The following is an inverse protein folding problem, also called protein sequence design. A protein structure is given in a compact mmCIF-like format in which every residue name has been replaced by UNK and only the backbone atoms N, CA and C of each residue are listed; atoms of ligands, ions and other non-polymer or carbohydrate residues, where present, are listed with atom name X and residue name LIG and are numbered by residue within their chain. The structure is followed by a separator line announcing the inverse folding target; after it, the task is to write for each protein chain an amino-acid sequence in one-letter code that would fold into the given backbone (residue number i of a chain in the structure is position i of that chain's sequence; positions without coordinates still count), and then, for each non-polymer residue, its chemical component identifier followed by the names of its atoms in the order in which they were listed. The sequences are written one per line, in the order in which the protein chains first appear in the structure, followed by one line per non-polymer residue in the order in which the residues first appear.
data_IF_816921957155
#
_entry.id   IF_816921957155
#
_cell.length_a   1.000
_cell.length_b   1.000
_cell.length_c   1.000
_cell.angle_alpha   90.00
_cell.angle_beta   90.00
_cell.angle_gamma   90.00
#
_symmetry.space_group_name_H-M   'P 1'
#
loop_
_entity.id
_entity.type
_entity.pdbx_description
1 polymer ?
#
# COMPACT_ATOMS: atom_id res chain seq x y z
N UNK A 1 11.30 -26.05 -5.49
CA UNK A 1 12.65 -26.43 -4.50
C UNK A 1 12.89 -25.00 -4.12
N UNK A 2 12.80 -24.28 -2.81
CA UNK A 2 13.26 -23.60 -2.10
C UNK A 2 14.35 -23.67 -1.51
N UNK A 3 15.82 -23.26 -2.90
CA UNK A 3 17.03 -23.74 -1.98
C UNK A 3 17.58 -23.08 -0.76
N UNK A 4 17.80 -24.20 -0.08
CA UNK A 4 18.13 -24.23 1.31
C UNK A 4 19.52 -23.61 1.09
N UNK A 5 19.82 -22.34 0.64
CA UNK A 5 21.09 -21.44 0.95
C UNK A 5 20.54 -20.07 0.94
N UNK A 6 20.14 -19.92 2.24
CA UNK A 6 19.51 -18.21 3.01
C UNK A 6 20.98 -18.54 3.44
N UNK A 7 21.78 -17.63 2.86
CA UNK A 7 23.69 -17.41 3.44
C UNK A 7 22.97 -16.49 4.38
N UNK A 8 23.22 -16.53 5.43
CA UNK A 8 23.18 -15.36 6.82
C UNK A 8 23.28 -16.19 8.04
N UNK A 9 24.35 -16.07 8.98
CA UNK A 9 24.12 -16.88 10.55
C UNK A 9 22.81 -17.38 10.44
N UNK A 10 22.36 -18.69 10.87
CA UNK A 10 20.75 -18.71 11.09
C UNK A 10 20.45 -18.47 12.84
N UNK A 11 21.50 -17.88 13.42
CA UNK A 11 21.52 -17.56 14.98
C UNK A 11 20.22 -16.09 15.09
N UNK A 12 20.03 -15.42 13.88
CA UNK A 12 19.76 -14.27 14.19
C UNK A 12 18.41 -13.68 13.59
N UNK A 13 17.82 -14.85 12.54
CA UNK A 13 16.76 -14.44 11.66
C UNK A 13 15.61 -14.73 12.46
N UNK A 14 14.68 -13.58 13.35
CA UNK A 14 13.54 -13.43 13.82
C UNK A 14 12.05 -13.84 13.36
N UNK A 15 12.02 -13.61 12.07
CA UNK A 15 10.46 -13.57 10.95
C UNK A 15 11.04 -13.81 9.51
N UNK A 16 10.20 -14.48 8.91
CA UNK A 16 10.26 -14.41 7.17
C UNK A 16 8.93 -13.62 6.50
N UNK A 17 9.39 -12.86 6.01
CA UNK A 17 8.30 -12.48 4.95
C UNK A 17 8.12 -13.07 3.57
N UNK A 18 7.42 -14.00 3.20
CA UNK A 18 6.91 -14.46 2.00
C UNK A 18 5.62 -13.90 1.02
N UNK A 19 6.24 -14.07 0.20
CA UNK A 19 5.20 -13.01 -1.32
C UNK A 19 5.14 -14.34 -2.05
N UNK A 20 3.65 -14.37 -2.34
CA UNK A 20 3.06 -15.51 -3.30
C UNK A 20 3.31 -15.22 -4.67
N UNK A 21 4.13 -14.39 -5.05
CA UNK A 21 4.90 -14.68 -6.46
C UNK A 21 6.28 -15.20 -6.68
N UNK A 22 6.59 -15.44 -7.78
CA UNK A 22 7.84 -15.67 -8.51
C UNK A 22 8.53 -14.21 -9.03
N UNK A 23 9.52 -14.05 -8.98
CA UNK A 23 10.34 -13.10 -10.17
C UNK A 23 9.82 -12.95 -11.25
N UNK A 24 9.94 -14.11 -11.67
CA UNK A 24 9.33 -14.25 -13.08
C UNK A 24 7.93 -13.69 -13.44
N UNK A 25 6.94 -13.90 -12.52
CA UNK A 25 5.61 -13.52 -12.95
C UNK A 25 5.08 -12.03 -12.63
N UNK A 26 6.35 -11.57 -11.95
CA UNK A 26 6.41 -9.93 -11.30
C UNK A 26 5.01 -9.79 -10.62
N UNK A 27 3.97 -8.67 -11.74
CA UNK A 27 2.40 -8.92 -10.86
C UNK A 27 1.90 -9.51 -11.88
N UNK A 28 1.88 -10.55 -13.04
CA UNK A 28 0.82 -11.48 -13.56
C UNK A 28 0.33 -12.12 -12.85
N UNK A 29 -0.91 -12.56 -12.98
CA UNK A 29 -1.71 -13.66 -12.60
C UNK A 29 -2.21 -13.38 -10.61
N UNK A 30 -2.45 -14.57 -10.00
CA UNK A 30 -2.79 -14.13 -8.92
C UNK A 30 -1.33 -14.07 -7.86
N UNK A 31 -1.87 -14.29 -6.84
CA UNK A 31 -0.16 -14.41 -5.96
C UNK A 31 -1.00 -15.87 -4.84
N UNK A 32 0.07 -16.83 -5.07
CA UNK A 32 0.03 -17.91 -4.44
C UNK A 32 -0.02 -18.04 -3.09
N UNK A 33 -1.18 -18.33 -2.43
CA UNK A 33 -1.14 -17.98 -0.90
C UNK A 33 -0.78 -19.48 -0.32
N UNK A 34 -0.94 -20.75 -1.18
CA UNK A 34 -0.50 -22.06 -0.76
C UNK A 34 1.39 -21.76 -0.43
N UNK A 35 2.09 -21.73 -1.07
CA UNK A 35 3.36 -21.55 -0.76
C UNK A 35 3.54 -20.87 0.47
N UNK A 36 2.85 -19.61 0.88
CA UNK A 36 2.86 -19.02 2.49
C UNK A 36 2.64 -19.86 3.16
N UNK A 37 1.36 -20.60 3.05
CA UNK A 37 0.91 -21.69 3.67
C UNK A 37 1.93 -22.75 4.55
N UNK A 38 2.68 -22.80 3.14
CA UNK A 38 3.42 -24.23 3.32
C UNK A 38 5.01 -23.78 4.17
N UNK A 39 5.47 -22.25 3.61
CA UNK A 39 6.24 -22.26 4.25
C UNK A 39 6.40 -21.74 5.69
N UNK A 40 4.68 -21.39 6.58
CA UNK A 40 4.35 -21.28 7.78
C UNK A 40 4.24 -22.43 8.52
N UNK A 41 4.49 -23.79 7.96
CA UNK A 41 4.13 -25.16 8.01
C UNK A 41 5.58 -25.57 8.59
N UNK A 42 6.39 -24.61 7.76
CA UNK A 42 7.92 -25.12 7.71
C UNK A 42 8.74 -25.22 8.49
N UNK A 43 8.21 -23.67 9.68
CA UNK A 43 9.22 -23.39 10.37
C UNK A 43 8.04 -22.37 11.51
N UNK A 44 9.06 -22.59 12.76
CA UNK A 44 8.67 -21.99 13.50
C UNK A 44 8.79 -20.79 14.03
N UNK A 45 9.34 -19.94 13.56
CA UNK A 45 9.08 -18.07 13.40
C UNK A 45 8.23 -17.64 13.15
N UNK A 46 8.09 -16.27 13.20
CA UNK A 46 6.85 -15.29 12.72
C UNK A 46 6.90 -15.49 11.29
N UNK A 47 5.86 -15.82 10.66
CA UNK A 47 5.54 -15.20 8.97
C UNK A 47 5.08 -14.79 8.81
N UNK A 48 5.82 -13.23 7.91
CA UNK A 48 4.99 -12.14 6.98
C UNK A 48 4.35 -12.62 6.14
N UNK A 49 3.15 -12.89 5.59
CA UNK A 49 2.72 -12.96 3.90
C UNK A 49 2.10 -11.73 3.80
N UNK A 50 2.34 -11.89 2.02
CA UNK A 50 2.59 -10.37 1.11
C UNK A 50 2.15 -11.16 0.11
N UNK A 51 1.33 -10.30 -0.78
CA UNK A 51 0.29 -10.61 -2.44
C UNK A 51 -1.16 -10.69 -1.88
N UNK A 52 -1.46 -9.13 -3.48
CA UNK A 52 -2.47 -9.29 -3.41
C UNK A 52 -3.57 -8.70 -2.31
N UNK A 53 -3.11 -8.31 -1.28
CA UNK A 53 -4.04 -7.72 0.05
C UNK A 53 -4.19 -6.27 -0.37
N UNK A 54 -5.39 -5.76 -0.76
CA UNK A 54 -6.02 -4.33 -1.17
C UNK A 54 -6.63 -4.01 0.16
N UNK A 55 -6.91 -4.36 0.51
CA UNK A 55 -8.69 -4.01 2.19
C UNK A 55 -8.45 -5.15 3.08
N UNK A 56 -9.79 -4.62 3.88
CA UNK A 56 -9.40 -5.41 5.17
C UNK A 56 -9.47 -7.02 5.46
N UNK A 57 -10.83 -7.24 4.38
CA UNK A 57 -11.26 -8.72 3.88
C UNK A 57 -10.13 -9.26 3.18
N UNK A 58 -9.66 -9.21 2.38
CA UNK A 58 -8.59 -9.65 1.75
C UNK A 58 -7.27 -10.14 2.49
N UNK A 59 -6.94 -9.11 3.96
CA UNK A 59 -6.11 -9.25 4.65
C UNK A 59 -6.17 -10.55 6.22
N UNK A 60 -7.67 -10.39 6.19
CA UNK A 60 -8.36 -11.06 7.04
C UNK A 60 -8.23 -13.00 6.15
N UNK A 61 -8.83 -12.63 4.81
CA UNK A 61 -8.64 -14.34 4.29
C UNK A 61 -7.18 -14.63 4.54
N UNK A 62 -5.70 -14.02 3.68
CA UNK A 62 -4.76 -14.21 4.02
C UNK A 62 -4.52 -14.72 5.15
N UNK A 63 -4.65 -14.30 6.37
CA UNK A 63 -4.52 -14.69 7.50
C UNK A 63 -5.00 -15.93 7.84
N UNK A 64 -6.87 -16.67 7.58
CA UNK A 64 -7.21 -17.58 7.39
C UNK A 64 -6.56 -18.44 6.56
N UNK A 65 -6.46 -18.34 5.19
CA UNK A 65 -6.13 -19.10 4.72
C UNK A 65 -4.64 -20.09 4.94
N UNK A 66 -3.78 -19.32 5.14
CA UNK A 66 -2.31 -19.23 5.15
C UNK A 66 -1.70 -19.65 6.91
N UNK A 67 -2.51 -19.23 7.69
CA UNK A 67 -1.69 -19.35 9.11
C UNK A 67 -0.93 -18.51 9.33
N UNK A 68 -0.16 -17.48 8.40
CA UNK A 68 0.44 -16.58 8.45
C UNK A 68 0.15 -15.57 9.85
N UNK A 69 1.48 -15.01 10.33
CA UNK A 69 1.48 -14.37 11.54
C UNK A 69 0.95 -13.00 11.69
N UNK A 70 1.32 -12.51 10.54
CA UNK A 70 1.31 -10.72 9.89
C UNK A 70 1.09 -10.42 8.61
N UNK A 71 0.60 -10.08 7.79
CA UNK A 71 0.33 -9.59 6.85
C UNK A 71 1.56 -8.07 6.52
N UNK A 72 1.85 -8.23 4.83
CA UNK A 72 2.54 -7.07 4.64
C UNK A 72 1.45 -6.52 3.55
N UNK A 73 1.65 -5.18 3.22
CA UNK A 73 0.65 -4.92 1.91
C UNK A 73 1.51 -3.93 0.94
N UNK A 74 1.58 -4.38 0.08
CA UNK A 74 2.06 -3.17 -0.94
C UNK A 74 1.27 -2.38 -1.69
N UNK A 75 1.10 -2.78 -2.99
CA UNK A 75 -0.01 -2.09 -4.05
C UNK A 75 -1.10 -1.65 -3.30
N UNK A 76 -1.65 -2.27 -2.48
CA UNK A 76 -2.76 -1.82 -1.87
C UNK A 76 -2.72 -0.48 -1.03
N UNK A 77 -1.68 -0.14 -0.76
CA UNK A 77 -1.68 0.99 0.21
C UNK A 77 -0.93 2.31 -0.69
N UNK A 78 -0.86 2.48 -2.27
CA UNK A 78 -0.86 3.57 -3.39
C UNK A 78 -2.39 4.22 -2.86
N UNK A 79 -2.07 5.44 -2.99
CA UNK A 79 -3.22 6.05 -2.48
C UNK A 79 -4.04 6.02 -1.36
N UNK A 80 -3.59 4.86 -1.05
CA UNK A 80 -4.83 4.67 0.43
C UNK A 80 -4.00 4.02 1.54
N UNK A 81 -3.04 5.19 2.41
CA UNK A 81 -2.20 4.76 3.16
C UNK A 81 -3.62 3.99 4.58
N UNK A 82 -4.68 4.50 4.41
CA UNK A 82 -5.93 4.05 5.85
C UNK A 82 -5.91 2.74 5.34
N UNK A 83 -5.61 1.85 4.32
CA UNK A 83 -5.62 0.42 4.39
C UNK A 83 -5.23 -0.07 5.89
N UNK A 84 -3.55 0.22 6.55
CA UNK A 84 -3.29 -0.17 7.52
C UNK A 84 -4.58 0.02 8.63
N UNK A 85 -5.22 0.93 9.05
CA UNK A 85 -5.73 1.27 9.94
C UNK A 85 -7.25 0.61 9.90
N UNK A 86 -7.78 0.43 8.37
CA UNK A 86 -9.11 -0.13 8.11
C UNK A 86 -8.41 -1.89 8.20
N UNK A 87 -7.60 -2.43 8.11
CA UNK A 87 -6.69 -3.68 8.28
C UNK A 87 -7.18 -3.87 9.87
N UNK A 88 -6.53 -3.10 10.81
CA UNK A 88 -6.25 -3.41 12.07
C UNK A 88 -7.73 -3.33 12.83
N UNK A 89 -8.98 -2.39 12.66
CA UNK A 89 -10.09 -2.24 13.06
C UNK A 89 -11.03 -3.48 12.71
N UNK A 90 -10.59 -3.61 11.09
CA UNK A 90 -11.55 -5.47 11.21
C UNK A 90 -10.73 -6.52 12.09
N UNK A 91 -9.85 -6.39 11.90
CA UNK A 91 -9.11 -8.02 12.75
C UNK A 91 -9.53 -7.65 14.01
N UNK A 92 -9.28 -6.77 14.42
CA UNK A 92 -9.25 -6.78 16.41
C UNK A 92 -10.54 -6.04 16.70
N UNK A 93 -11.35 -5.73 16.05
CA UNK A 93 -13.16 -5.14 16.43
C UNK A 93 -13.98 -6.17 15.79
N UNK A 94 -14.16 -7.20 16.31
CA UNK A 94 -15.20 -7.94 15.14
C UNK A 94 -15.63 -7.70 14.31
N UNK A 95 -14.50 -7.36 12.90
CA UNK A 95 -14.87 -7.26 11.28
C UNK A 95 -15.35 -5.80 11.26
N UNK A 96 -15.17 -5.05 12.09
CA UNK A 96 -15.55 -3.42 11.88
C UNK A 96 -15.26 -3.08 10.52
N UNK A 97 -15.97 -2.43 9.88
CA UNK A 97 -15.44 -2.11 8.79
C UNK A 97 -15.33 -0.34 8.55
N UNK A 98 -14.06 0.09 8.81
CA UNK A 98 -14.35 1.76 8.72
C UNK A 98 -14.35 2.33 7.13
N UNK A 99 -15.41 3.48 7.30
CA UNK A 99 -15.57 3.99 5.93
C UNK A 99 -14.13 4.55 5.08
N UNK A 100 -14.33 4.62 4.20
CA UNK A 100 -13.58 5.58 3.50
C UNK A 100 -13.01 6.76 3.77
N UNK A 101 -11.77 7.00 3.56
CA UNK A 101 -11.51 8.92 3.97
C UNK A 101 -12.35 9.75 3.42
N UNK A 102 -12.71 10.86 3.79
CA UNK A 102 -13.47 11.90 3.25
C UNK A 102 -12.19 12.82 2.62
N UNK A 103 -12.98 13.14 1.57
CA UNK A 103 -12.14 14.47 0.75
C UNK A 103 -10.97 15.19 1.37
N UNK A 104 -11.57 15.95 2.59
CA UNK A 104 -10.73 16.95 3.19
C UNK A 104 -9.60 16.16 4.05
N UNK A 105 -9.80 14.82 4.46
CA UNK A 105 -8.71 14.29 4.97
C UNK A 105 -7.92 13.66 4.39
N UNK A 106 -7.92 13.06 2.28
CA UNK A 106 -6.86 12.89 1.56
C UNK A 106 -6.67 13.98 1.38
N UNK A 107 -7.18 15.21 1.16
CA UNK A 107 -6.04 16.57 0.74
C UNK A 107 -4.83 16.28 1.36
N UNK A 108 -5.63 17.17 3.19
CA UNK A 108 -4.24 16.72 4.06
C UNK A 108 -2.98 16.08 4.25
N UNK A 109 -3.79 14.56 3.79
CA UNK A 109 -2.52 13.20 3.93
C UNK A 109 -2.04 13.54 2.37
N UNK A 110 -2.44 13.75 1.34
CA UNK A 110 -1.74 13.65 0.26
C UNK A 110 -0.58 15.61 0.43
N UNK A 111 -1.29 16.39 0.82
CA UNK A 111 -0.40 17.28 1.36
C UNK A 111 0.74 17.44 1.88
N UNK A 112 0.57 16.70 3.31
CA UNK A 112 1.68 16.45 3.80
C UNK A 112 3.35 15.44 3.17
N UNK A 113 2.08 14.09 2.25
CA UNK A 113 2.95 13.03 1.72
C UNK A 113 4.04 13.96 0.48
N UNK A 114 3.52 14.74 -0.02
CA UNK A 114 4.09 15.48 -1.15
C UNK A 114 5.43 16.40 -0.63
N UNK A 115 4.93 16.94 0.83
CA UNK A 115 5.76 17.71 1.63
C UNK A 115 7.14 16.93 1.56
N UNK A 116 6.37 15.93 2.75
CA UNK A 116 7.97 15.14 2.80
C UNK A 116 8.52 14.39 2.25
N UNK A 117 8.05 14.10 0.83
CA UNK A 117 8.67 13.82 -0.42
C UNK A 117 9.67 15.05 -0.93
N UNK A 118 9.20 16.08 -0.84
CA UNK A 118 10.03 17.02 -1.41
C UNK A 118 10.92 17.50 -0.73
N UNK A 119 10.89 17.68 0.92
CA UNK A 119 11.92 17.84 2.15
C UNK A 119 13.16 16.74 1.91
N UNK A 120 12.31 15.77 1.37
CA UNK A 120 13.63 14.21 1.48
C UNK A 120 14.42 14.32 -0.02
N UNK A 121 13.48 14.69 -0.80
CA UNK A 121 14.63 14.72 -2.64
C UNK A 121 14.81 15.92 -3.10
N UNK A 122 14.34 17.59 -2.73
CA UNK A 122 13.70 18.66 -3.30
C UNK A 122 13.41 18.87 -3.88
N UNK A 123 12.59 19.62 -4.22
CA UNK A 123 10.91 20.03 -4.88
C UNK A 123 11.20 19.68 -6.02
N UNK A 124 12.36 19.70 -6.83
CA UNK A 124 12.39 19.49 -8.43
C UNK A 124 12.16 17.95 -8.70
N UNK A 125 12.61 17.50 -8.22
CA UNK A 125 12.74 16.25 -7.64
C UNK A 125 11.68 15.05 -7.15
N UNK A 126 11.37 15.90 -6.13
CA UNK A 126 10.48 15.39 -5.55
C UNK A 126 9.00 15.42 -5.75
N UNK A 127 9.06 16.73 -6.69
CA UNK A 127 7.20 17.13 -7.39
C UNK A 127 7.18 16.14 -8.85
N UNK A 128 8.31 15.71 -9.26
CA UNK A 128 8.83 14.54 -10.92
C UNK A 128 7.57 13.37 -10.11
N UNK A 129 8.08 12.92 -8.65
CA UNK A 129 7.74 11.45 -8.30
C UNK A 129 6.37 11.09 -7.84
N UNK A 130 6.08 12.07 -6.95
CA UNK A 130 4.53 12.96 -6.60
C UNK A 130 3.51 12.57 -7.94
N UNK A 131 3.98 12.89 -9.02
CA UNK A 131 2.79 13.18 -9.85
C UNK A 131 1.95 11.50 -9.96
N UNK A 132 2.59 10.48 -9.56
CA UNK A 132 2.55 9.19 -9.61
C UNK A 132 1.53 9.36 -8.48
N UNK A 133 2.05 9.21 -7.27
CA UNK A 133 1.46 9.21 -6.08
C UNK A 133 -0.03 10.01 -5.82
N UNK A 134 -0.06 11.25 -6.39
CA UNK A 134 -0.95 12.03 -6.60
C UNK A 134 -1.93 11.38 -7.33
N UNK A 135 -1.70 10.96 -8.08
CA UNK A 135 -2.33 10.15 -9.15
C UNK A 135 -3.07 9.23 -8.63
N UNK A 136 -2.72 8.54 -7.84
CA UNK A 136 -3.07 7.11 -7.07
C UNK A 136 -4.48 7.44 -5.87
N UNK A 137 -3.81 8.38 -5.29
CA UNK A 137 -4.50 9.03 -3.94
C UNK A 137 -6.21 9.67 -5.08
N UNK A 138 -6.00 10.42 -6.05
CA UNK A 138 -7.25 10.99 -6.80
C UNK A 138 -7.98 9.75 -7.25
N UNK A 139 -7.91 8.66 -7.22
CA UNK A 139 -8.77 7.34 -7.91
C UNK A 139 -10.15 7.24 -7.20
N UNK A 140 -11.12 7.28 -7.95
CA UNK A 140 -12.24 6.94 -7.61
C UNK A 140 -12.86 8.11 -6.90
N UNK A 141 -12.52 10.09 -7.31
CA UNK A 141 -13.18 11.09 -6.97
C UNK A 141 -14.05 11.33 -8.02
N UNK A 142 -14.74 12.39 -8.26
CA UNK A 142 -15.29 12.96 -9.26
C UNK A 142 -14.64 13.96 -9.64
N UNK A 143 -14.52 13.89 -11.21
CA UNK A 143 -13.53 14.50 -12.08
C UNK A 143 -11.96 13.81 -12.12
N UNK A 144 -11.89 12.82 -11.33
CA UNK A 144 -10.63 11.59 -11.23
C UNK A 144 -10.21 12.10 -12.24
N UNK A 145 -10.50 11.59 -13.19
CA UNK A 145 -9.92 11.72 -15.19
C UNK A 145 -8.71 13.33 -15.59
N UNK A 146 -9.84 14.05 -14.83
CA UNK A 146 -9.06 15.19 -15.54
C UNK A 146 -7.96 15.72 -14.07
N UNK A 147 -8.25 15.74 -13.18
CA UNK A 147 -7.46 16.35 -11.95
C UNK A 147 -5.88 14.94 -11.91
N UNK A 148 -6.17 13.63 -12.27
CA UNK A 148 -5.00 12.80 -12.50
C UNK A 148 -4.47 13.15 -13.61
N UNK A 149 -4.87 14.29 -15.28
CA UNK A 149 -4.11 14.87 -16.16
C UNK A 149 -3.37 15.90 -15.65
N UNK A 150 -3.88 16.84 -14.66
CA UNK A 150 -3.50 17.65 -14.28
C UNK A 150 -2.18 17.28 -13.51
N UNK A 151 -2.15 16.44 -12.21
CA UNK A 151 -1.57 15.82 -11.53
C UNK A 151 -0.26 15.41 -12.17
N UNK A 152 -0.19 14.81 -13.51
CA UNK A 152 1.17 14.35 -14.03
C UNK A 152 1.69 16.26 -15.02
N UNK A 153 1.11 16.59 -14.44
CA UNK A 153 2.15 18.35 -15.42
C UNK A 153 2.62 18.73 -13.48
N UNK A 154 2.04 18.94 -12.76
CA UNK A 154 2.65 19.21 -11.50
C UNK A 154 4.55 19.21 -11.19
N UNK A 155 4.87 20.72 -10.69
CA UNK A 155 6.42 21.44 -10.99
C UNK A 155 6.64 21.50 -9.42
N UNK A 156 5.60 22.33 -8.99
CA UNK A 156 5.74 22.76 -7.82
C UNK A 156 4.68 22.41 -6.54
N UNK A 157 4.93 22.56 -4.82
CA UNK A 157 3.83 22.78 -4.10
C UNK A 157 3.13 23.56 -4.50
N UNK A 158 3.54 24.64 -4.63
CA UNK A 158 2.00 25.33 -5.09
C UNK A 158 1.34 25.30 -6.36
N UNK A 159 1.83 24.53 -7.37
CA UNK A 159 1.01 23.78 -8.19
C UNK A 159 0.08 22.38 -7.39
N UNK A 160 0.46 22.17 -6.74
CA UNK A 160 -0.28 21.11 -5.79
C UNK A 160 -1.61 21.65 -5.16
N UNK A 161 -1.11 22.71 -4.59
CA UNK A 161 -2.08 23.67 -3.70
C UNK A 161 -3.16 23.96 -3.94
N UNK A 162 -3.02 24.61 -5.63
CA UNK A 162 -3.84 25.14 -6.73
C UNK A 162 -4.83 23.61 -7.29
N UNK A 163 -4.11 22.32 -7.08
CA UNK A 163 -5.23 21.46 -7.83
C UNK A 163 -5.83 20.75 -6.47
N UNK A 164 -5.07 20.55 -5.25
CA UNK A 164 -5.94 20.42 -4.03
C UNK A 164 -7.24 20.98 -3.82
N UNK A 165 -7.18 22.11 -4.14
CA UNK A 165 -8.02 23.45 -3.76
C UNK A 165 -9.35 22.64 -5.06
N UNK A 166 -9.20 22.83 -6.02
CA UNK A 166 -9.98 22.69 -6.97
C UNK A 166 -10.60 21.03 -7.21
N UNK A 167 -9.88 20.06 -6.13
CA UNK A 167 -10.51 18.57 -6.17
C UNK A 167 -11.37 18.51 -4.84
N UNK A 168 -10.73 19.45 -3.91
CA UNK A 168 -11.78 19.78 -2.56
C UNK A 168 -13.22 20.65 -3.31
N UNK A 169 -13.39 21.39 -4.14
CA UNK A 169 -14.69 22.11 -4.63
C UNK A 169 -15.23 21.10 -5.53
N UNK A 170 -14.69 20.37 -6.02
CA UNK A 170 -15.71 19.20 -7.19
C UNK A 170 -16.27 18.15 -6.01
N UNK A 171 -15.71 18.01 -5.01
CA UNK A 171 -15.98 16.67 -4.05
C UNK A 171 -16.41 17.05 -2.27
N UNK A 172 -16.60 18.39 -1.83
CA UNK A 172 -17.20 18.76 -0.65
C UNK A 172 -18.70 18.74 -0.37
#
# INVERSE_FOLDING_TARGET
EIGVRLVGSEMCIRDRCVHGRTRNQMYMGQADWGIIKQVKEAVSIPVIGNGDVTDAQSACRLLEETGCDLVMVGRGALGNPWVFRQINAYLSESCRILPPPGVAERIVVIRRHMDELCRFKGESRGMREARKHVGWYLHGMQGAAEFRRRAGQLCTLQDLDLLLRDVYEANA
#
